data_IF_972228721615
#
_entry.id   IF_972228721615
#
_cell.length_a   1.000
_cell.length_b   1.000
_cell.length_c   1.000
_cell.angle_alpha   90.00
_cell.angle_beta   90.00
_cell.angle_gamma   90.00
#
_symmetry.space_group_name_H-M   'P 1'
#
loop_
_entity.id
_entity.type
_entity.pdbx_description
1 polymer ?
#
# COMPACT_ATOMS: atom_id res chain seq x y z
N UNK A 1 34.10 -57.52 33.12
CA UNK A 1 34.59 -56.50 32.41
C UNK A 1 33.77 -54.96 32.25
N UNK A 2 34.47 -54.15 33.26
CA UNK A 2 35.06 -53.75 34.65
C UNK A 2 36.57 -53.02 34.38
N UNK A 3 36.73 -51.86 33.67
CA UNK A 3 37.80 -51.15 34.34
C UNK A 3 37.54 -49.64 33.88
N UNK A 4 38.19 -48.41 34.11
CA UNK A 4 38.25 -47.70 35.60
C UNK A 4 38.94 -46.29 35.22
N UNK A 5 37.81 -45.41 36.36
CA UNK A 5 39.05 -44.58 37.27
C UNK A 5 39.80 -42.69 35.97
N UNK A 6 39.89 -41.98 36.52
CA UNK A 6 39.45 -41.00 37.83
C UNK A 6 39.82 -40.05 37.06
N UNK A 7 38.66 -38.43 37.69
CA UNK A 7 38.68 -37.64 38.76
C UNK A 7 40.00 -37.02 39.38
N UNK A 8 39.75 -35.52 39.53
CA UNK A 8 39.53 -34.73 40.71
C UNK A 8 41.57 -33.94 40.33
N UNK A 9 41.45 -32.74 40.46
CA UNK A 9 42.13 -32.25 41.64
C UNK A 9 43.21 -31.02 41.22
N UNK A 10 42.60 -29.81 41.90
CA UNK A 10 43.88 -28.56 42.44
C UNK A 10 44.03 -27.59 41.38
N UNK A 11 43.79 -26.29 41.42
CA UNK A 11 43.52 -25.18 42.56
C UNK A 11 44.94 -24.94 43.07
N UNK A 12 45.55 -23.16 42.92
CA UNK A 12 44.85 -21.96 43.87
C UNK A 12 46.20 -20.89 43.54
N UNK A 13 45.19 -19.48 43.45
CA UNK A 13 46.11 -18.28 43.74
C UNK A 13 47.10 -17.91 42.61
N UNK A 14 47.10 -16.46 42.75
CA UNK A 14 46.69 -15.28 42.96
C UNK A 14 47.31 -14.23 42.82
N UNK A 15 47.20 -12.70 42.98
CA UNK A 15 45.61 -11.71 42.65
C UNK A 15 46.74 -10.58 42.75
N UNK A 16 45.16 -9.59 42.71
CA UNK A 16 45.31 -7.94 43.14
C UNK A 16 46.13 -6.99 41.71
N UNK A 17 45.35 -5.79 41.72
CA UNK A 17 44.52 -4.93 42.16
C UNK A 17 44.59 -3.62 41.06
N UNK A 18 43.76 -2.69 41.43
CA UNK A 18 43.05 -1.66 41.07
C UNK A 18 44.21 -0.33 40.49
N UNK A 19 43.83 0.21 39.26
CA UNK A 19 44.11 2.12 38.90
C UNK A 19 44.61 2.70 38.85
N UNK A 20 44.34 3.50 37.95
CA UNK A 20 44.51 4.94 38.34
C UNK A 20 44.45 5.69 37.11
N UNK A 21 43.82 7.12 37.09
CA UNK A 21 43.80 8.13 35.72
C UNK A 21 44.89 9.15 36.09
N UNK A 22 45.70 10.56 35.18
CA UNK A 22 45.56 11.53 35.27
C UNK A 22 45.52 12.06 34.34
N UNK A 23 45.77 13.47 34.53
CA UNK A 23 45.06 14.29 33.84
C UNK A 23 46.04 15.83 33.50
N UNK A 24 46.36 17.01 32.23
CA UNK A 24 46.23 18.12 31.83
C UNK A 24 47.43 18.56 31.85
N UNK A 25 48.12 19.38 30.91
CA UNK A 25 49.13 20.59 30.68
C UNK A 25 49.78 20.48 29.32
N UNK A 26 49.79 21.86 28.83
CA UNK A 26 49.94 22.95 29.18
C UNK A 26 49.84 23.87 27.64
N UNK A 27 49.15 25.10 27.50
CA UNK A 27 49.17 26.02 26.93
C UNK A 27 50.76 26.39 26.14
N UNK A 28 50.97 26.85 24.82
CA UNK A 28 51.57 27.98 24.13
C UNK A 28 51.79 28.86 22.96
N UNK A 29 50.81 30.24 22.47
CA UNK A 29 51.48 30.39 21.38
C UNK A 29 51.00 30.24 19.89
N UNK A 30 50.36 31.13 19.00
CA UNK A 30 49.55 32.26 19.20
C UNK A 30 50.24 33.22 17.84
N UNK A 31 49.03 33.91 17.21
CA UNK A 31 49.39 35.39 16.57
C UNK A 31 48.52 35.91 15.05
N UNK A 32 47.70 36.90 15.80
CA UNK A 32 47.41 37.38 14.74
C UNK A 32 45.85 36.75 13.25
N UNK A 33 44.80 37.81 13.76
CA UNK A 33 44.77 39.31 13.83
C UNK A 33 43.92 40.26 12.83
N UNK A 34 42.44 40.19 13.05
CA UNK A 34 41.43 41.12 12.06
C UNK A 34 42.26 42.46 12.00
N UNK A 35 41.72 43.22 11.05
CA UNK A 35 40.82 44.35 11.02
C UNK A 35 40.00 44.75 9.97
N UNK A 36 38.69 45.14 10.27
CA UNK A 36 37.96 45.99 9.38
C UNK A 36 38.73 47.53 9.21
N UNK A 37 37.73 47.68 7.82
CA UNK A 37 38.02 49.26 7.17
C UNK A 37 36.98 49.56 6.42
N UNK A 38 36.53 50.79 6.51
CA UNK A 38 36.02 51.60 4.81
C UNK A 38 35.89 52.80 5.66
N UNK A 39 36.01 53.76 4.75
CA UNK A 39 35.35 54.20 3.85
C UNK A 39 35.66 54.83 2.30
N UNK A 40 34.42 55.20 1.16
CA UNK A 40 34.54 56.49 0.52
C UNK A 40 35.23 56.57 -1.28
N UNK A 41 34.40 55.93 -1.72
CA UNK A 41 34.11 57.10 -3.15
C UNK A 41 35.42 57.05 -4.24
N UNK A 42 35.58 56.66 -5.83
CA UNK A 42 35.03 57.41 -6.28
C UNK A 42 35.23 56.90 -8.16
N UNK A 43 34.06 56.87 -9.01
CA UNK A 43 34.37 56.59 -10.41
C UNK A 43 34.70 55.16 -11.49
N UNK A 44 34.05 54.82 -12.22
CA UNK A 44 34.36 53.80 -13.38
C UNK A 44 34.88 53.81 -14.65
N UNK A 45 33.71 53.44 -15.21
CA UNK A 45 32.98 52.13 -15.94
C UNK A 45 33.97 51.19 -16.38
N UNK A 46 33.75 50.43 -17.23
CA UNK A 46 32.59 49.76 -17.63
C UNK A 46 32.21 48.06 -17.47
N UNK A 47 31.44 46.81 -18.40
CA UNK A 47 30.43 47.39 -18.92
C UNK A 47 29.26 45.75 -18.08
N UNK A 48 28.03 45.56 -18.68
CA UNK A 48 26.77 44.74 -17.92
C UNK A 48 26.93 43.63 -18.08
N UNK A 49 26.47 42.83 -17.22
CA UNK A 49 25.86 41.96 -17.52
C UNK A 49 24.37 41.69 -16.67
N UNK A 50 23.58 41.16 -17.27
CA UNK A 50 22.56 40.73 -16.85
C UNK A 50 21.01 39.75 -17.82
N UNK A 51 21.52 39.25 -17.55
CA UNK A 51 19.88 38.33 -17.30
C UNK A 51 19.90 36.61 -16.52
N UNK A 52 18.36 36.37 -15.50
CA UNK A 52 17.90 35.92 -14.72
C UNK A 52 18.11 34.66 -15.27
N UNK A 53 18.28 33.36 -14.05
CA UNK A 53 17.69 32.08 -14.02
C UNK A 53 16.06 31.99 -13.91
N UNK A 54 15.55 31.37 -14.66
CA UNK A 54 14.47 31.07 -14.37
C UNK A 54 13.53 30.18 -13.34
N UNK A 55 13.37 30.80 -12.17
CA UNK A 55 12.86 30.25 -11.25
C UNK A 55 11.60 29.37 -11.82
N UNK A 56 11.35 28.68 -11.94
CA UNK A 56 10.32 27.57 -12.35
C UNK A 56 9.23 27.13 -10.85
N UNK A 57 8.20 27.87 -11.06
CA UNK A 57 7.51 28.10 -10.16
C UNK A 57 7.05 26.52 -9.41
N UNK A 58 6.89 26.16 -8.72
CA UNK A 58 7.17 25.01 -7.62
C UNK A 58 5.65 25.38 -7.18
N UNK A 59 4.50 24.72 -7.39
CA UNK A 59 3.55 24.85 -7.43
C UNK A 59 3.16 24.40 -5.57
N UNK A 60 2.86 25.32 -5.16
CA UNK A 60 2.28 25.87 -3.79
C UNK A 60 1.17 25.04 -3.78
N UNK A 61 1.41 23.50 -2.59
CA UNK A 61 0.27 23.02 -2.30
C UNK A 61 -0.32 23.80 -1.32
N UNK A 62 -1.81 23.75 -0.77
CA UNK A 62 -2.27 24.46 0.08
C UNK A 62 -1.62 23.42 1.72
N UNK A 63 -0.61 23.99 2.18
CA UNK A 63 0.01 23.66 3.54
C UNK A 63 -1.03 22.84 4.72
N UNK A 64 -1.28 21.52 4.70
CA UNK A 64 -2.21 21.11 6.03
C UNK A 64 -1.42 21.80 7.11
N UNK A 65 -1.80 22.49 7.62
CA UNK A 65 -1.57 23.33 9.14
C UNK A 65 -1.26 22.15 10.30
N UNK A 66 -0.33 21.41 10.15
CA UNK A 66 -0.04 19.91 10.84
C UNK A 66 1.44 20.48 11.55
N UNK A 67 1.63 20.71 12.37
CA UNK A 67 2.39 21.20 13.50
C UNK A 67 2.86 19.73 14.10
N UNK A 68 3.93 18.84 13.26
CA UNK A 68 4.19 17.51 13.58
C UNK A 68 4.89 17.48 15.32
N UNK A 69 5.32 18.54 15.51
CA UNK A 69 6.16 18.24 17.17
C UNK A 69 5.07 18.40 18.20
N UNK A 70 4.13 19.54 18.00
CA UNK A 70 2.95 19.67 18.96
C UNK A 70 2.28 18.77 18.71
N UNK A 71 2.11 17.84 17.85
CA UNK A 71 1.22 16.71 17.43
C UNK A 71 2.14 15.58 18.54
N UNK A 72 3.23 15.27 18.48
CA UNK A 72 4.09 14.26 19.11
C UNK A 72 4.02 14.64 20.69
N UNK A 73 4.43 16.08 20.60
CA UNK A 73 4.43 16.47 22.08
C UNK A 73 2.71 16.25 22.96
N UNK A 74 1.85 15.77 22.19
CA UNK A 74 0.57 15.78 22.62
C UNK A 74 0.08 13.88 22.75
N UNK A 75 1.09 13.27 22.40
CA UNK A 75 1.13 11.62 22.57
C UNK A 75 1.05 11.39 24.24
N UNK A 76 0.65 9.90 24.87
CA UNK A 76 0.88 9.64 25.54
C UNK A 76 2.25 8.91 25.35
N UNK A 77 3.17 8.49 26.45
CA UNK A 77 4.39 7.87 26.68
C UNK A 77 4.54 6.61 25.52
N UNK A 78 3.38 5.88 25.40
CA UNK A 78 3.04 4.47 25.01
C UNK A 78 2.97 4.81 24.02
N UNK A 79 2.19 5.66 23.43
CA UNK A 79 2.10 5.73 22.11
C UNK A 79 3.01 6.73 20.66
N UNK A 80 4.33 7.79 22.05
CA UNK A 80 5.61 7.79 21.63
C UNK A 80 6.42 7.19 21.14
N UNK A 81 6.31 5.54 21.84
CA UNK A 81 7.35 4.45 22.02
C UNK A 81 7.09 3.67 20.90
N UNK A 82 5.58 3.38 20.73
CA UNK A 82 5.25 2.82 19.54
C UNK A 82 5.21 3.40 18.28
N UNK A 83 4.77 4.39 18.09
CA UNK A 83 4.62 4.94 16.96
C UNK A 83 6.43 5.56 16.46
N UNK A 84 6.91 5.35 17.10
CA UNK A 84 8.44 6.29 16.75
C UNK A 84 8.74 5.90 14.76
N UNK A 85 8.42 4.59 14.74
CA UNK A 85 8.78 4.70 13.44
C UNK A 85 7.70 5.72 12.67
N UNK A 86 6.55 5.31 12.58
CA UNK A 86 5.71 6.54 11.95
C UNK A 86 6.25 7.89 12.28
N UNK A 87 6.42 8.36 12.71
CA UNK A 87 7.29 9.48 13.52
C UNK A 87 8.11 9.93 12.39
N UNK A 88 9.01 8.86 12.39
CA UNK A 88 10.10 9.26 11.63
C UNK A 88 10.32 9.36 10.11
N UNK A 89 9.22 8.24 9.59
CA UNK A 89 9.80 7.59 8.43
C UNK A 89 8.39 7.49 7.67
N UNK A 90 7.54 7.80 7.76
CA UNK A 90 6.28 8.58 7.44
C UNK A 90 6.59 10.01 6.66
N UNK A 91 5.60 10.27 5.29
CA UNK A 91 5.80 11.82 4.81
C UNK A 91 4.62 12.57 5.31
N UNK A 92 5.00 13.80 5.93
CA UNK A 92 4.34 14.83 7.12
C UNK A 92 3.22 15.03 6.64
N UNK A 93 2.53 14.68 5.17
CA UNK A 93 1.35 14.90 4.82
C UNK A 93 0.26 13.63 4.86
N UNK A 94 1.29 12.73 4.81
CA UNK A 94 0.40 11.46 5.15
C UNK A 94 0.47 11.55 6.67
N UNK A 95 1.58 11.63 7.39
CA UNK A 95 0.92 11.58 9.03
C UNK A 95 -0.29 12.42 9.35
N UNK A 96 0.25 13.70 8.91
CA UNK A 96 -1.11 14.86 9.27
C UNK A 96 -2.72 14.32 8.86
N UNK A 97 -3.02 13.54 7.85
CA UNK A 97 -3.98 12.41 7.67
C UNK A 97 -4.40 11.11 8.34
N UNK A 98 -3.73 10.83 8.66
CA UNK A 98 -3.37 9.72 9.37
C UNK A 98 -3.45 9.36 11.07
N UNK A 99 -2.54 9.94 10.97
CA UNK A 99 -2.76 10.76 12.69
C UNK A 99 -3.42 10.14 13.81
N UNK A 100 -4.47 10.06 13.35
CA UNK A 100 -5.65 10.04 14.54
C UNK A 100 -5.94 8.55 14.13
N UNK A 101 -6.04 7.88 13.12
CA UNK A 101 -5.87 6.25 12.43
C UNK A 101 -4.70 5.70 13.39
N UNK A 102 -3.42 6.02 13.54
CA UNK A 102 -2.28 5.62 13.89
C UNK A 102 -2.40 5.95 15.72
N UNK A 103 -3.16 6.82 16.07
CA UNK A 103 -2.95 6.94 17.60
C UNK A 103 -4.09 6.19 18.09
N UNK A 104 -4.78 4.97 17.19
CA UNK A 104 -6.15 4.22 17.80
C UNK A 104 -5.51 2.99 18.71
N UNK A 105 -6.03 2.00 20.09
CA UNK A 105 -5.69 1.21 20.59
C UNK A 105 -5.72 -0.12 19.30
N UNK A 106 -6.43 -0.12 18.26
CA UNK A 106 -5.95 -1.26 17.69
C UNK A 106 -4.73 -0.91 16.77
N UNK A 107 -4.10 -0.17 16.43
CA UNK A 107 -2.84 0.34 16.05
C UNK A 107 -1.83 -0.24 16.64
N UNK A 108 -1.96 0.26 17.84
CA UNK A 108 -1.26 0.14 19.16
C UNK A 108 -0.87 -1.32 18.73
N UNK A 109 -1.92 -2.33 19.39
CA UNK A 109 -1.70 -3.38 19.62
C UNK A 109 -1.02 -4.35 18.12
N UNK A 110 -1.49 -3.81 16.96
CA UNK A 110 -0.69 -4.00 15.72
C UNK A 110 0.61 -3.96 15.95
N UNK A 111 1.04 -2.68 16.67
CA UNK A 111 2.87 -2.51 16.90
C UNK A 111 3.26 -3.31 17.71
N UNK A 112 2.14 -3.90 18.99
CA UNK A 112 2.65 -4.81 19.80
C UNK A 112 3.12 -6.21 19.30
N UNK A 113 2.04 -6.30 18.29
CA UNK A 113 2.38 -7.93 17.69
C UNK A 113 3.65 -7.63 16.85
N UNK A 114 3.39 -6.92 15.53
CA UNK A 114 5.12 -6.75 15.28
C UNK A 114 6.44 -6.28 16.37
N UNK A 115 6.53 -5.99 17.58
CA UNK A 115 7.36 -5.74 18.38
C UNK A 115 7.92 -7.33 19.18
N UNK A 116 6.95 -8.25 19.46
CA UNK A 116 6.77 -9.42 19.59
C UNK A 116 6.94 -10.43 18.51
N UNK A 117 6.69 -10.12 16.82
CA UNK A 117 7.37 -11.10 16.20
C UNK A 117 8.64 -10.77 15.84
N UNK A 118 9.54 -9.88 16.15
CA UNK A 118 11.18 -9.16 16.43
C UNK A 118 11.48 -9.13 17.19
N UNK A 119 10.72 -9.85 18.68
CA UNK A 119 11.22 -10.31 20.01
C UNK A 119 11.23 -11.78 19.52
N UNK A 120 10.34 -12.03 19.05
CA UNK A 120 11.03 -14.12 18.70
C UNK A 120 11.89 -14.26 17.69
N UNK A 121 12.64 -13.54 17.20
CA UNK A 121 13.53 -13.50 15.46
C UNK A 121 13.01 -14.12 14.79
N UNK A 122 11.85 -13.70 14.46
CA UNK A 122 11.11 -13.56 13.06
C UNK A 122 11.99 -12.41 12.43
N UNK A 123 12.09 -13.36 11.34
CA UNK A 123 12.56 -12.29 9.63
C UNK A 123 11.46 -11.41 9.21
N UNK A 124 11.51 -10.46 9.06
CA UNK A 124 10.21 -9.43 8.52
C UNK A 124 10.41 -8.75 7.27
N UNK A 125 9.41 -8.66 6.49
CA UNK A 125 9.94 -8.24 5.27
C UNK A 125 8.81 -6.80 4.78
N UNK A 126 8.93 -6.17 4.55
CA UNK A 126 10.25 -5.26 4.18
C UNK A 126 11.22 -4.97 5.38
N UNK A 127 12.35 -4.37 5.51
CA UNK A 127 13.23 -3.87 6.39
C UNK A 127 12.29 -2.57 7.53
N UNK A 128 12.20 -2.76 8.07
CA UNK A 128 11.53 -2.05 9.41
C UNK A 128 11.15 -0.42 8.41
N UNK A 129 12.07 0.66 8.45
CA UNK A 129 12.54 2.10 7.82
C UNK A 129 11.50 1.95 6.09
N UNK A 130 11.72 0.48 5.68
CA UNK A 130 10.98 0.71 4.43
C UNK A 130 9.26 0.48 4.53
N UNK A 131 8.85 0.51 5.28
CA UNK A 131 7.37 0.00 5.61
C UNK A 131 6.66 1.11 4.79
N UNK A 132 7.24 2.06 5.16
CA UNK A 132 6.25 3.48 4.84
C UNK A 132 6.85 4.09 3.60
N UNK A 133 7.54 3.23 2.74
CA UNK A 133 7.98 4.25 1.54
C UNK A 133 6.99 4.33 0.63
N UNK A 134 5.81 3.95 0.36
CA UNK A 134 4.45 4.01 -0.14
C UNK A 134 4.44 5.57 -0.10
N UNK A 135 4.34 6.14 1.29
CA UNK A 135 4.06 7.85 1.81
C UNK A 135 5.01 8.46 1.30
N UNK A 136 6.27 8.05 1.19
CA UNK A 136 7.11 9.27 1.03
C UNK A 136 7.70 9.29 -0.38
N UNK A 137 7.58 8.12 -1.25
CA UNK A 137 7.47 8.34 -2.97
C UNK A 137 6.33 8.66 -3.64
N UNK A 138 5.21 8.48 -2.55
CA UNK A 138 3.97 9.60 -3.30
C UNK A 138 3.36 10.19 -1.90
N UNK A 139 3.81 11.62 -1.83
CA UNK A 139 3.21 12.04 -0.69
C UNK A 139 1.51 12.45 -0.97
N UNK A 140 0.97 12.75 0.22
CA UNK A 140 -0.58 12.90 -0.29
C UNK A 140 -1.31 13.62 -1.29
N UNK A 141 -0.41 14.83 -1.18
CA UNK A 141 -0.70 15.70 -2.52
C UNK A 141 -0.57 15.60 -4.26
N UNK A 142 -0.17 14.80 -4.10
CA UNK A 142 0.82 14.54 -5.24
C UNK A 142 -0.20 12.56 -5.91
N UNK A 143 -1.26 11.97 -5.03
CA UNK A 143 -1.28 10.98 -5.18
C UNK A 143 -2.43 11.58 -6.50
N UNK A 144 -2.47 10.76 -7.77
CA UNK A 144 -3.31 10.84 -9.26
C UNK A 144 -3.89 9.57 -9.44
N UNK A 145 -2.83 8.40 -9.14
CA UNK A 145 -3.30 7.02 -9.27
C UNK A 145 -2.91 6.33 -7.86
N UNK A 146 -3.85 5.20 -7.79
CA UNK A 146 -3.86 3.78 -6.16
C UNK A 146 -3.99 2.81 -7.36
N UNK A 147 -2.76 1.80 -6.70
CA UNK A 147 -2.41 0.57 -7.56
C UNK A 147 -2.67 -0.15 -5.91
N UNK A 148 -3.38 -1.13 -5.86
CA UNK A 148 -3.50 -2.16 -4.65
C UNK A 148 -2.83 -3.44 -5.30
N UNK A 149 -1.85 -4.01 -3.97
CA UNK A 149 -1.68 -5.29 -3.74
C UNK A 149 -2.52 -5.79 -2.78
N UNK A 150 -1.95 -7.03 -2.27
CA UNK A 150 -2.26 -7.27 -0.95
C UNK A 150 -1.24 -7.68 0.21
N UNK A 151 -0.37 -9.16 -0.22
CA UNK A 151 0.90 -8.23 0.73
C UNK A 151 1.96 -8.03 0.49
N UNK A 152 3.38 -8.05 0.69
CA UNK A 152 4.53 -7.30 0.44
C UNK A 152 5.31 -8.93 -0.03
N UNK A 153 6.48 -8.82 -1.51
CA UNK A 153 7.20 -10.19 -1.40
C UNK A 153 7.76 -10.60 -0.05
N UNK A 154 7.82 -11.90 0.05
CA UNK A 154 8.01 -12.33 1.19
C UNK A 154 9.51 -13.06 1.22
N UNK A 155 10.16 -13.21 -0.11
CA UNK A 155 11.46 -13.60 -0.43
C UNK A 155 12.24 -12.45 -0.07
N UNK A 156 13.39 -12.66 0.19
CA UNK A 156 15.15 -11.76 0.99
C UNK A 156 15.35 -11.20 -0.59
N UNK A 157 15.50 -9.15 -0.25
CA UNK A 157 15.72 -8.59 -1.22
C UNK A 157 14.31 -8.42 -2.10
N UNK A 158 13.37 -8.80 -1.97
CA UNK A 158 12.56 -8.34 -2.59
C UNK A 158 11.39 -6.91 -2.43
N UNK A 159 10.64 -7.20 -0.67
CA UNK A 159 9.93 -6.08 -0.69
C UNK A 159 10.47 -4.90 -0.32
N UNK A 160 10.29 -3.63 -0.67
CA UNK A 160 10.58 -2.40 -0.25
C UNK A 160 9.62 -1.58 -0.01
N UNK A 161 8.61 -1.59 0.48
CA UNK A 161 7.32 -1.02 0.93
C UNK A 161 6.24 -0.25 -0.47
N UNK A 162 6.55 -0.55 -1.19
CA UNK A 162 5.77 -0.75 -2.76
C UNK A 162 5.19 -1.77 -3.35
N UNK A 163 3.82 -1.93 -3.58
CA UNK A 163 3.28 -2.46 -3.96
C UNK A 163 3.58 -3.18 -5.46
N UNK A 164 3.38 -4.68 -6.05
CA UNK A 164 4.14 -5.09 -7.09
C UNK A 164 5.74 -4.75 -7.43
N UNK A 165 6.73 -3.87 -6.25
CA UNK A 165 7.70 -3.80 -6.69
C UNK A 165 8.86 -4.49 -5.93
N UNK A 166 9.75 -4.50 -6.84
CA UNK A 166 11.48 -5.39 -6.30
C UNK A 166 12.54 -4.38 -6.55
N UNK A 167 13.52 -4.27 -5.85
CA UNK A 167 14.83 -3.93 -5.99
C UNK A 167 16.08 -4.61 -6.69
N UNK A 168 16.70 -4.11 -8.12
CA UNK A 168 17.48 -4.48 -8.25
C UNK A 168 18.35 -5.68 -7.45
N UNK A 169 19.10 -6.30 -7.41
CA UNK A 169 19.01 -7.07 -9.07
C UNK A 169 17.93 -8.07 -9.09
N UNK A 170 16.88 -7.78 -8.22
CA UNK A 170 15.73 -8.85 -8.39
C UNK A 170 14.90 -8.69 -9.97
N UNK A 171 14.54 -9.69 -10.32
CA UNK A 171 13.70 -9.62 -12.11
C UNK A 171 12.32 -9.68 -11.58
N UNK A 172 11.47 -9.01 -12.27
CA UNK A 172 10.09 -8.69 -12.28
C UNK A 172 9.65 -10.07 -11.91
N UNK A 173 8.60 -10.09 -10.43
CA UNK A 173 7.81 -11.04 -10.73
C UNK A 173 6.80 -11.41 -11.50
N UNK A 174 6.53 -13.06 -11.73
CA UNK A 174 5.18 -13.53 -12.79
C UNK A 174 4.18 -12.00 -13.02
N UNK A 175 3.72 -11.39 -12.04
CA UNK A 175 2.80 -10.31 -11.95
C UNK A 175 3.24 -9.14 -12.53
N UNK A 176 4.48 -8.84 -12.12
CA UNK A 176 4.81 -6.91 -12.73
C UNK A 176 5.43 -8.03 -14.43
N UNK A 177 5.74 -8.89 -14.32
CA UNK A 177 5.51 -9.25 -16.05
C UNK A 177 4.57 -9.31 -17.04
N UNK A 178 3.44 -9.35 -15.94
CA UNK A 178 2.11 -9.84 -16.92
C UNK A 178 1.17 -8.00 -16.83
N UNK A 179 2.13 -7.15 -16.16
CA UNK A 179 1.63 -5.18 -15.62
C UNK A 179 2.53 -5.21 -17.31
N UNK A 180 3.49 -5.51 -17.57
CA UNK A 180 4.29 -5.01 -18.81
C UNK A 180 4.17 -5.63 -19.48
N UNK A 181 3.21 -6.91 -19.97
CA UNK A 181 2.34 -7.67 -21.46
C UNK A 181 1.10 -6.40 -21.49
N UNK A 182 0.54 -6.26 -20.22
CA UNK A 182 -0.88 -4.98 -20.46
C UNK A 182 -0.18 -3.66 -20.78
N UNK A 183 0.85 -2.82 -20.43
CA UNK A 183 1.33 -1.80 -20.56
C UNK A 183 1.56 -1.69 -22.37
N UNK A 184 2.30 -3.33 -22.90
CA UNK A 184 2.74 -3.21 -24.47
C UNK A 184 1.74 -3.21 -25.26
N UNK A 185 0.47 -3.71 -24.67
CA UNK A 185 -1.07 -3.30 -25.21
C UNK A 185 -1.54 -2.41 -25.10
N UNK A 186 -1.48 -1.84 -24.16
CA UNK A 186 -1.80 -0.33 -24.30
C UNK A 186 -2.13 1.11 -25.01
N UNK A 187 0.04 0.93 -25.26
CA UNK A 187 0.64 1.29 -25.18
C UNK A 187 1.81 1.24 -26.76
N UNK A 188 0.68 -0.23 -27.40
CA UNK A 188 2.03 -0.45 -28.83
C UNK A 188 2.78 0.15 -29.42
N UNK A 189 3.86 -0.18 -29.69
CA UNK A 189 5.41 0.60 -29.97
C UNK A 189 5.74 1.92 -29.89
N UNK A 190 5.13 1.57 -28.29
CA UNK A 190 5.77 2.69 -27.50
C UNK A 190 6.19 2.69 -25.88
N UNK A 191 5.40 1.63 -24.88
CA UNK A 191 5.87 1.13 -23.98
C UNK A 191 7.26 0.40 -24.32
N UNK A 192 8.38 0.79 -23.59
CA UNK A 192 9.29 0.05 -23.36
C UNK A 192 9.58 -0.75 -22.10
N UNK A 193 9.68 -1.83 -22.16
CA UNK A 193 9.80 -2.66 -20.41
C UNK A 193 11.65 -2.80 -20.17
N UNK A 194 11.68 -2.66 -19.06
CA UNK A 194 12.78 -2.11 -18.76
C UNK A 194 13.85 -2.91 -18.56
N UNK A 195 14.75 -2.67 -18.82
CA UNK A 195 16.25 -3.63 -18.98
C UNK A 195 16.54 -4.45 -17.99
N UNK A 196 17.25 -5.82 -18.79
CA UNK A 196 17.31 -7.41 -17.84
C UNK A 196 16.00 -7.43 -17.08
N UNK A 197 14.87 -7.54 -17.27
CA UNK A 197 13.70 -7.85 -17.00
C UNK A 197 13.45 -6.66 -15.20
N UNK A 198 13.60 -5.64 -15.49
CA UNK A 198 13.50 -4.93 -14.07
C UNK A 198 12.52 -4.66 -13.29
N UNK A 199 12.28 -4.71 -12.05
CA UNK A 199 11.28 -4.75 -11.28
C UNK A 199 10.81 -3.34 -10.61
N UNK A 200 11.61 -2.56 -10.66
CA UNK A 200 11.65 -1.05 -9.79
C UNK A 200 10.22 -0.42 -9.84
N UNK A 201 9.58 -0.18 -9.12
CA UNK A 201 8.30 0.65 -9.86
C UNK A 201 8.86 2.04 -9.15
N UNK A 202 9.62 2.62 -8.17
CA UNK A 202 10.01 3.98 -7.54
C UNK A 202 9.47 5.04 -8.72
N UNK A 203 10.07 5.24 -9.88
CA UNK A 203 9.97 5.83 -10.78
C UNK A 203 8.20 6.09 -10.96
N UNK A 204 7.10 5.25 -10.99
CA UNK A 204 6.21 5.53 -11.10
C UNK A 204 5.73 5.93 -9.55
N UNK A 205 5.67 5.68 -8.74
CA UNK A 205 5.50 5.92 -6.99
C UNK A 205 6.05 7.59 -7.15
N UNK A 206 6.72 7.60 -7.66
CA UNK A 206 7.57 9.44 -7.68
C UNK A 206 6.88 9.99 -8.88
N UNK A 207 6.25 10.04 -9.28
CA UNK A 207 5.24 10.17 -10.44
C UNK A 207 3.55 10.09 -10.12
N UNK A 208 3.36 10.14 -8.88
CA UNK A 208 1.82 10.20 -8.56
C UNK A 208 1.17 9.03 -8.10
N UNK A 209 1.37 7.48 -8.28
CA UNK A 209 1.31 6.47 -8.35
C UNK A 209 1.23 5.71 -6.89
N UNK A 210 0.66 5.93 -6.03
CA UNK A 210 -0.09 5.01 -4.77
C UNK A 210 0.63 3.73 -5.12
N UNK A 211 1.35 3.20 -4.86
CA UNK A 211 1.60 1.28 -4.60
C UNK A 211 1.20 1.17 -3.35
N UNK A 212 0.14 1.01 -3.22
CA UNK A 212 -0.01 0.17 -1.74
C UNK A 212 -0.78 -1.17 -1.52
N UNK A 213 0.25 -1.75 -0.84
CA UNK A 213 -0.37 -3.43 -0.11
C UNK A 213 -1.54 -3.42 0.81
N UNK A 214 -2.16 -4.16 1.11
CA UNK A 214 -3.47 -4.03 1.48
C UNK A 214 -2.73 -4.66 3.09
N UNK A 215 -1.77 -5.71 3.17
CA UNK A 215 -0.52 -5.68 4.26
C UNK A 215 0.39 -5.11 4.28
N UNK A 216 1.14 -4.35 5.03
CA UNK A 216 2.32 -4.13 4.87
C UNK A 216 3.72 -4.47 5.31
N UNK A 217 3.04 -5.63 6.17
CA UNK A 217 4.54 -6.35 6.09
C UNK A 217 4.31 -7.93 6.33
N UNK A 218 5.35 -8.89 5.84
CA UNK A 218 4.91 -10.39 5.89
C UNK A 218 6.49 -10.90 6.46
N UNK A 219 6.11 -12.23 7.37
CA UNK A 219 7.36 -13.13 7.59
C UNK A 219 8.23 -13.47 6.32
N UNK A 220 9.47 -13.65 6.72
CA UNK A 220 10.36 -14.51 5.61
C UNK A 220 9.99 -15.59 5.48
N UNK A 221 9.31 -15.69 3.87
CA UNK A 221 8.48 -17.34 3.65
C UNK A 221 7.52 -17.90 3.42
N UNK A 222 6.46 -16.67 4.29
CA UNK A 222 5.41 -17.13 4.81
C UNK A 222 4.55 -15.84 4.21
N UNK A 223 3.91 -16.13 2.97
CA UNK A 223 2.81 -15.14 2.77
C UNK A 223 1.42 -15.42 3.46
N UNK A 224 1.27 -13.89 3.68
CA UNK A 224 -0.32 -13.69 4.55
C UNK A 224 0.00 -13.85 5.90
N UNK A 225 1.33 -14.06 6.22
CA UNK A 225 1.55 -14.28 7.82
C UNK A 225 0.59 -13.33 8.86
N UNK A 226 0.93 -11.95 8.61
CA UNK A 226 0.73 -10.61 8.90
C UNK A 226 -0.45 -10.28 8.37
N UNK A 227 -1.18 -11.08 7.98
CA UNK A 227 -2.83 -10.91 7.28
C UNK A 227 -3.87 -11.07 8.95
N UNK A 228 -4.97 -10.10 8.52
CA UNK A 228 -5.56 -9.63 9.67
C UNK A 228 -5.20 -9.16 11.10
N UNK A 229 -4.00 -8.74 11.14
CA UNK A 229 -3.39 -8.23 12.27
C UNK A 229 -3.61 -6.75 12.58
N UNK A 230 -3.97 -5.69 11.58
CA UNK A 230 -4.49 -4.58 12.09
C UNK A 230 -4.32 -3.49 10.78
N UNK A 231 -3.42 -3.91 9.72
CA UNK A 231 -2.61 -3.14 8.22
C UNK A 231 -3.76 -2.98 7.44
N UNK A 232 -4.74 -4.10 7.92
CA UNK A 232 -6.17 -3.77 6.37
C UNK A 232 -7.07 -2.50 6.97
N UNK A 233 -6.79 -2.06 8.49
CA UNK A 233 -7.59 -0.91 8.75
C UNK A 233 -6.63 0.20 8.28
N UNK A 234 -5.35 0.26 8.74
CA UNK A 234 -4.75 1.45 8.07
C UNK A 234 -4.99 1.81 6.83
N UNK A 235 -4.90 0.39 5.76
CA UNK A 235 -4.55 0.71 4.10
C UNK A 235 -6.10 0.82 4.23
N UNK A 236 -7.35 0.78 4.32
CA UNK A 236 -8.26 1.07 4.27
C UNK A 236 -8.69 2.55 4.28
N UNK A 237 -7.85 3.20 6.21
CA UNK A 237 -7.96 4.15 6.15
C UNK A 237 -7.30 5.19 5.26
N UNK A 238 -6.03 5.05 4.59
CA UNK A 238 -5.43 5.61 3.55
C UNK A 238 -6.09 5.66 1.90
N UNK A 239 -6.54 4.87 1.55
CA UNK A 239 -7.87 4.37 0.41
C UNK A 239 -8.99 5.58 0.66
N UNK A 240 -9.76 5.81 2.15
CA UNK A 240 -11.16 6.43 2.25
C UNK A 240 -10.18 8.03 2.37
N UNK A 241 -9.62 8.04 2.62
CA UNK A 241 -8.62 9.68 3.06
C UNK A 241 -8.31 10.34 2.11
N UNK A 242 -8.09 9.33 0.88
CA UNK A 242 -7.50 9.88 -0.28
C UNK A 242 -9.04 10.21 -1.31
N UNK A 243 -10.12 9.24 -1.44
CA UNK A 243 -11.72 9.24 -1.94
C UNK A 243 -11.95 10.18 -1.20
N UNK A 244 -12.10 10.50 -0.15
CA UNK A 244 -12.48 11.97 0.86
C UNK A 244 -12.13 13.42 0.47
N UNK A 245 -10.57 13.77 0.47
CA UNK A 245 -10.27 14.74 0.69
C UNK A 245 -9.18 15.12 -0.80
N UNK A 246 -8.96 14.26 -2.06
CA UNK A 246 -8.83 14.42 -3.05
C UNK A 246 -9.49 14.94 -3.91
N UNK A 247 -10.20 16.21 -4.18
CA UNK A 247 -11.27 16.82 -4.56
C UNK A 247 -11.23 16.73 -6.34
N UNK A 248 -10.40 16.96 -6.76
CA UNK A 248 -9.93 16.88 -8.28
C UNK A 248 -9.77 15.41 -9.06
N UNK A 249 -9.94 14.68 -7.49
CA UNK A 249 -10.29 13.00 -8.42
C UNK A 249 -8.85 12.64 -8.40
N UNK A 250 -9.17 11.17 -8.47
CA UNK A 250 -8.04 10.11 -8.55
C UNK A 250 -8.17 8.54 -8.97
N UNK A 251 -7.67 8.22 -9.94
CA UNK A 251 -8.20 6.80 -10.46
C UNK A 251 -7.57 5.32 -9.29
N UNK A 252 -8.29 4.66 -9.35
CA UNK A 252 -8.67 3.44 -8.52
C UNK A 252 -7.98 2.21 -8.88
N UNK A 253 -6.90 1.62 -9.44
CA UNK A 253 -6.66 0.32 -9.89
C UNK A 253 -6.82 -0.60 -8.80
N UNK A 254 -7.88 -1.45 -9.66
CA UNK A 254 -8.28 -2.95 -8.48
C UNK A 254 -8.34 -3.95 -8.65
N UNK A 255 -7.28 -4.81 -8.68
CA UNK A 255 -6.86 -5.69 -9.47
C UNK A 255 -7.25 -7.11 -8.98
N UNK A 256 -8.42 -7.67 -9.38
CA UNK A 256 -8.42 -8.78 -8.52
C UNK A 256 -9.84 -8.98 -7.22
N UNK A 257 -10.77 -9.84 -6.63
CA UNK A 257 -11.56 -9.56 -5.47
C UNK A 257 -11.07 -8.97 -4.73
N UNK A 258 -10.28 -9.28 -3.89
CA UNK A 258 -10.09 -8.79 -2.65
C UNK A 258 -9.80 -6.97 -3.24
N UNK A 259 -8.78 -6.48 -3.86
CA UNK A 259 -8.72 -5.13 -4.19
C UNK A 259 -10.20 -4.37 -4.54
N UNK A 260 -10.64 -5.28 -5.38
CA UNK A 260 -12.47 -4.78 -6.01
C UNK A 260 -12.92 -4.69 -4.65
N UNK A 261 -13.28 -5.52 -3.26
CA UNK A 261 -13.45 -5.09 -2.48
C UNK A 261 -13.23 -3.76 -1.52
N UNK A 262 -11.68 -3.60 -1.56
CA UNK A 262 -11.87 -2.26 -1.13
C UNK A 262 -11.92 -0.89 -1.66
N UNK A 263 -12.57 -0.85 -2.55
CA UNK A 263 -12.99 0.49 -3.80
C UNK A 263 -14.36 0.09 -3.52
N UNK A 264 -15.00 -0.65 -3.04
CA UNK A 264 -16.85 -0.54 -3.16
C UNK A 264 -17.43 1.11 -3.00
N UNK A 265 -16.94 1.38 -2.27
CA UNK A 265 -17.80 2.86 -1.46
C UNK A 265 -16.57 3.98 -1.68
N UNK A 266 -15.72 3.86 -2.76
CA UNK A 266 -15.14 4.92 -3.97
C UNK A 266 -16.59 5.85 -4.26
N UNK A 267 -16.71 6.58 -4.42
CA UNK A 267 -17.73 7.62 -4.95
C UNK A 267 -17.21 7.73 -6.64
N UNK A 268 -17.82 7.14 -7.30
CA UNK A 268 -17.30 6.61 -9.09
C UNK A 268 -17.83 8.20 -10.06
N UNK A 269 -18.37 9.14 -9.75
CA UNK A 269 -18.88 10.14 -9.94
C UNK A 269 -17.28 11.19 -9.73
N UNK A 270 -16.90 11.29 -8.92
CA UNK A 270 -15.61 11.78 -8.19
C UNK A 270 -14.02 11.13 -8.82
N UNK A 271 -14.17 9.59 -8.73
CA UNK A 271 -13.26 9.54 -9.04
C UNK A 271 -13.41 7.92 -10.27
N UNK A 272 -12.59 7.79 -11.18
CA UNK A 272 -12.15 6.65 -11.52
C UNK A 272 -11.59 5.46 -10.88
N UNK A 273 -12.69 4.01 -11.32
CA UNK A 273 -12.24 3.06 -10.74
C UNK A 273 -12.15 2.10 -11.85
N UNK A 274 -11.38 1.27 -11.62
CA UNK A 274 -10.96 0.40 -12.81
C UNK A 274 -10.37 -0.37 -12.11
N UNK A 275 -11.70 -1.77 -12.72
CA UNK A 275 -11.18 -3.21 -11.82
C UNK A 275 -11.80 -4.55 -13.08
N UNK A 276 -10.48 -5.25 -12.84
CA UNK A 276 -10.00 -6.19 -13.72
C UNK A 276 -9.83 -7.70 -12.54
N UNK A 277 -9.83 -8.91 -13.33
CA UNK A 277 -8.83 -9.92 -12.87
C UNK A 277 -7.70 -9.87 -12.21
N UNK A 278 -6.90 -10.40 -10.91
CA UNK A 278 -5.63 -10.10 -11.35
C UNK A 278 -4.41 -10.68 -12.18
N UNK A 279 -3.24 -9.83 -11.83
CA UNK A 279 -2.33 -10.20 -13.19
C UNK A 279 -1.24 -11.37 -12.92
N UNK A 280 -1.88 -11.56 -11.84
CA UNK A 280 -0.76 -13.03 -11.47
C UNK A 280 -1.34 -14.11 -12.73
N UNK A 281 -0.04 -15.03 -13.05
CA UNK A 281 -0.31 -16.04 -13.90
C UNK A 281 -1.84 -16.66 -13.70
N UNK A 282 -2.42 -17.20 -13.01
CA UNK A 282 -3.56 -17.79 -12.60
C UNK A 282 -5.02 -17.36 -13.26
N UNK A 283 -4.60 -16.08 -13.52
CA UNK A 283 -6.08 -15.55 -13.47
C UNK A 283 -5.66 -14.85 -14.71
N UNK A 284 -4.22 -13.98 -15.32
CA UNK A 284 -4.08 -13.07 -16.21
C UNK A 284 -4.52 -13.46 -17.32
N UNK A 285 -4.61 -14.21 -17.59
CA UNK A 285 -5.48 -14.50 -19.04
C UNK A 285 -7.16 -14.65 -19.12
N UNK A 286 -7.41 -14.27 -18.17
CA UNK A 286 -8.99 -14.55 -18.41
C UNK A 286 -9.27 -12.72 -18.00
N UNK A 287 -8.42 -11.78 -19.17
CA UNK A 287 -8.95 -10.32 -19.37
C UNK A 287 -8.27 -9.59 -18.07
N UNK A 288 -6.74 -9.83 -18.04
CA UNK A 288 -6.17 -8.83 -17.40
C UNK A 288 -5.54 -7.80 -18.81
N UNK A 289 -5.08 -9.12 -19.37
CA UNK A 289 -4.14 -8.03 -20.68
C UNK A 289 -4.70 -7.36 -21.54
N UNK A 290 -6.55 -7.32 -21.50
CA UNK A 290 -6.87 -6.63 -23.10
C UNK A 290 -7.69 -5.56 -22.04
N UNK A 291 -7.62 -5.43 -20.30
CA UNK A 291 -8.72 -4.65 -19.94
C UNK A 291 -8.21 -3.04 -20.02
N UNK A 292 -7.29 -2.59 -20.97
CA UNK A 292 -7.14 -0.98 -20.93
C UNK A 292 -7.17 -0.15 -20.02
N UNK A 293 -6.53 -0.64 -18.76
CA UNK A 293 -6.55 0.20 -17.38
C UNK A 293 -5.62 1.38 -17.49
N UNK A 294 -4.08 1.31 -18.38
CA UNK A 294 -2.99 2.43 -18.10
C UNK A 294 -3.40 2.96 -19.01
N UNK A 295 -4.07 2.71 -20.22
CA UNK A 295 -4.53 3.92 -21.39
C UNK A 295 -5.34 4.49 -20.58
N UNK A 296 -6.81 4.31 -19.93
CA UNK A 296 -7.49 4.63 -19.34
C UNK A 296 -7.89 5.40 -18.66
N UNK A 297 -6.86 5.10 -17.35
CA UNK A 297 -6.00 5.90 -16.56
C UNK A 297 -5.38 7.10 -16.59
N UNK A 298 -4.84 7.20 -17.91
CA UNK A 298 -4.08 8.55 -18.68
C UNK A 298 -5.04 9.33 -19.12
N UNK A 299 -5.82 8.73 -20.20
CA UNK A 299 -6.94 9.31 -20.74
C UNK A 299 -7.78 10.24 -20.00
N UNK A 300 -8.28 9.75 -18.97
CA UNK A 300 -9.29 10.48 -17.40
C UNK A 300 -8.14 11.38 -16.69
N UNK A 301 -7.06 10.91 -16.22
CA UNK A 301 -6.27 11.63 -15.84
C UNK A 301 -5.97 13.16 -16.83
N UNK A 302 -5.63 13.39 -18.14
CA UNK A 302 -5.32 14.26 -18.95
C UNK A 302 -6.69 15.01 -18.94
N UNK A 303 -7.80 14.78 -19.07
CA UNK A 303 -9.23 15.13 -19.22
C UNK A 303 -9.16 15.84 -17.90
N UNK A 304 -8.54 16.10 -16.72
CA UNK A 304 -9.36 16.46 -15.79
C UNK A 304 -8.02 16.76 -15.18
N UNK A 305 -7.13 16.91 -15.68
CA UNK A 305 -5.83 17.61 -14.63
C UNK A 305 -4.66 18.23 -16.01
N UNK A 306 -5.38 18.34 -17.21
CA UNK A 306 -4.36 18.49 -18.70
C UNK A 306 -3.17 17.81 -18.62
N UNK A 307 -2.21 17.92 -19.75
CA UNK A 307 -1.04 17.13 -19.55
C UNK A 307 -0.10 16.60 -18.91
N UNK A 308 -0.27 17.47 -17.54
CA UNK A 308 0.63 17.04 -16.93
C UNK A 308 -0.08 16.13 -15.54
N UNK A 309 -1.24 15.99 -16.11
CA UNK A 309 -2.13 14.63 -15.05
C UNK A 309 -1.43 13.38 -15.38
N UNK A 310 -1.00 13.28 -16.73
CA UNK A 310 -0.58 12.27 -17.46
C UNK A 310 0.46 11.44 -16.80
N UNK A 311 0.85 9.97 -16.19
CA UNK A 311 1.82 9.26 -15.90
C UNK A 311 2.35 8.82 -16.99
N UNK A 312 3.58 9.68 -16.99
CA UNK A 312 4.83 8.12 -17.89
C UNK A 312 4.91 6.62 -17.60
N UNK A 313 4.70 5.81 -18.13
CA UNK A 313 4.72 4.24 -17.50
C UNK A 313 5.61 3.81 -17.90
N UNK A 314 6.46 4.29 -18.46
CA UNK A 314 7.91 3.67 -19.32
C UNK A 314 9.02 3.74 -17.85
N UNK A 315 9.75 3.21 -17.80
CA UNK A 315 10.73 2.44 -16.80
C UNK A 315 12.47 2.24 -17.52
N UNK A 316 12.29 2.73 -18.67
CA UNK A 316 13.44 2.76 -19.72
C UNK A 316 14.82 3.73 -19.22
N UNK A 317 15.67 4.01 -19.47
CA UNK A 317 16.85 4.66 -19.09
C UNK A 317 16.75 6.04 -19.23
N UNK A 318 15.73 6.45 -20.27
CA UNK A 318 15.30 8.14 -20.92
C UNK A 318 14.34 8.07 -19.68
N UNK A 319 13.36 7.50 -18.83
CA UNK A 319 12.16 7.63 -18.00
C UNK A 319 12.54 8.74 -16.81
N UNK A 320 12.21 10.11 -17.79
CA UNK A 320 12.40 11.15 -16.96
C UNK A 320 12.26 12.44 -18.18
N UNK A 321 12.64 12.12 -18.85
CA UNK A 321 12.63 12.88 -20.25
C UNK A 321 10.76 13.81 -20.54
N UNK A 322 10.30 14.82 -20.46
CA UNK A 322 9.15 15.14 -21.25
C UNK A 322 9.07 14.69 -22.29
N UNK A 323 7.80 13.67 -22.72
CA UNK A 323 7.73 13.62 -24.27
C UNK A 323 7.45 14.94 -25.09
N UNK A 324 8.82 15.07 -25.52
CA UNK A 324 8.68 15.49 -26.72
C UNK A 324 7.43 15.26 -28.08
N UNK A 325 7.13 16.35 -28.54
CA UNK A 325 5.60 15.95 -29.13
C UNK A 325 6.08 15.41 -30.72
N UNK A 326 5.69 13.97 -30.56
CA UNK A 326 5.21 12.94 -32.34
C UNK A 326 4.52 13.68 -32.93
N UNK A 327 5.03 15.04 -33.70
CA UNK A 327 4.31 15.24 -34.86
C UNK A 327 3.52 14.56 -35.60
N UNK A 328 2.41 14.44 -35.81
CA UNK A 328 1.63 14.05 -37.02
C UNK A 328 1.62 14.19 -38.44
N UNK A 329 3.17 14.06 -38.83
CA UNK A 329 2.86 14.11 -40.65
C UNK A 329 2.13 13.47 -41.14
N UNK A 330 1.36 13.80 -41.50
CA UNK A 330 0.13 13.24 -42.87
C UNK A 330 0.54 14.04 -43.85
N UNK A 331 1.46 13.00 -44.93
CA UNK A 331 1.29 13.73 -46.35
C UNK A 331 1.24 12.33 -46.86
N UNK A 332 0.27 12.56 -47.85
CA UNK A 332 -0.54 11.76 -49.01
C UNK A 332 0.59 11.56 -50.44
N UNK A 333 0.53 10.36 -50.82
CA UNK A 333 0.10 10.32 -52.60
C UNK A 333 1.63 10.22 -53.07
N UNK A 334 2.33 9.42 -53.87
CA UNK A 334 2.70 8.77 -54.97
C UNK A 334 3.21 7.54 -54.73
N UNK A 335 2.33 6.68 -55.93
CA UNK A 335 2.85 5.29 -56.39
C UNK A 335 3.25 5.49 -57.70
N UNK A 336 4.16 4.75 -58.54
CA UNK A 336 4.14 3.85 -59.21
C UNK A 336 5.05 2.78 -58.97
N UNK A 337 5.08 1.13 -59.18
CA UNK A 337 6.33 0.34 -59.22
C UNK A 337 6.11 -0.35 -60.71
N UNK A 338 6.47 -1.13 -61.23
CA UNK A 338 7.74 -2.10 -60.73
C UNK A 338 9.06 -2.21 -62.00
N UNK A 339 10.44 -3.01 -61.32
CA UNK A 339 10.90 -3.83 -61.99
C UNK A 339 11.96 -4.90 -61.12
N UNK A 340 12.66 -5.37 -61.97
CA UNK A 340 12.46 -6.92 -61.43
C UNK A 340 14.35 -7.41 -60.96
N UNK A 341 14.14 -7.95 -60.03
CA UNK A 341 15.54 -9.25 -59.98
C UNK A 341 16.81 -9.24 -60.15
N UNK A 342 17.69 -9.60 -59.41
CA UNK A 342 18.91 -10.54 -59.30
C UNK A 342 18.91 -10.60 -58.12
N UNK A 343 19.66 -11.73 -57.88
CA UNK A 343 20.15 -12.28 -56.66
C UNK A 343 21.85 -12.56 -56.57
N UNK A 344 22.68 -12.15 -55.69
CA UNK A 344 23.71 -13.18 -54.72
C UNK A 344 24.40 -13.32 -54.35
N UNK A 345 23.93 -14.08 -52.63
CA UNK A 345 24.43 -14.44 -51.54
C UNK A 345 26.08 -13.61 -50.77
N UNK A 346 26.13 -13.61 -49.62
CA UNK A 346 27.14 -14.04 -48.77
C UNK A 346 28.17 -13.32 -48.18
N UNK A 347 27.81 -13.03 -46.85
CA UNK A 347 28.65 -13.02 -46.06
C UNK A 347 27.62 -12.86 -44.60
N UNK A 348 27.34 -13.96 -43.58
CA UNK A 348 26.77 -13.59 -42.37
C UNK A 348 27.89 -14.07 -41.40
N UNK A 349 27.68 -13.30 -39.77
CA UNK A 349 29.08 -13.86 -39.29
C UNK A 349 27.72 -14.35 -38.11
N UNK A 350 27.62 -15.47 -37.84
CA UNK A 350 26.69 -16.06 -36.76
C UNK A 350 26.93 -15.38 -35.12
N UNK A 351 26.15 -15.42 -34.68
CA UNK A 351 26.30 -14.94 -32.94
C UNK A 351 25.07 -15.99 -33.05
N UNK A 352 25.34 -17.48 -32.80
CA UNK A 352 24.38 -18.48 -31.58
C UNK A 352 23.99 -17.77 -30.27
N UNK A 353 23.38 -17.26 -29.86
CA UNK A 353 23.14 -17.00 -28.66
C UNK A 353 21.41 -18.07 -27.91
N UNK A 354 20.82 -18.93 -28.41
CA UNK A 354 19.83 -19.74 -28.73
C UNK A 354 19.58 -20.70 -27.94
N UNK A 355 20.46 -21.21 -26.53
CA UNK A 355 20.68 -22.01 -25.62
C UNK A 355 20.59 -21.97 -24.43
N UNK A 356 20.13 -20.66 -23.80
CA UNK A 356 19.63 -20.04 -22.85
C UNK A 356 18.15 -19.66 -22.32
N UNK A 357 17.46 -19.22 -23.54
CA UNK A 357 15.97 -19.19 -23.12
C UNK A 357 15.03 -20.65 -22.16
N UNK A 358 15.29 -21.59 -22.91
CA UNK A 358 14.77 -22.90 -22.11
C UNK A 358 15.03 -23.56 -21.14
N UNK A 359 16.09 -23.26 -20.72
CA UNK A 359 16.80 -23.34 -19.12
C UNK A 359 15.87 -21.96 -18.29
N UNK A 360 16.37 -20.82 -18.90
CA UNK A 360 15.34 -19.71 -17.84
C UNK A 360 14.03 -19.96 -18.38
N UNK A 361 13.28 -19.99 -18.50
CA UNK A 361 11.63 -20.61 -18.67
C UNK A 361 11.21 -21.44 -17.85
N UNK A 362 12.03 -22.62 -17.77
CA UNK A 362 11.99 -24.14 -17.39
C UNK A 362 11.90 -23.44 -15.87
N UNK A 363 12.94 -22.60 -15.69
CA UNK A 363 13.38 -21.88 -13.75
C UNK A 363 12.10 -20.76 -13.45
N UNK A 364 11.50 -20.17 -14.52
CA UNK A 364 10.35 -19.21 -14.81
C UNK A 364 8.71 -20.58 -14.18
N UNK A 365 8.77 -21.21 -14.81
CA UNK A 365 7.82 -21.75 -14.35
C UNK A 365 7.78 -23.12 -13.31
N UNK A 366 8.91 -22.96 -12.97
CA UNK A 366 9.09 -23.92 -11.45
C UNK A 366 8.70 -22.99 -10.27
N UNK A 367 8.91 -21.56 -10.57
CA UNK A 367 9.10 -20.30 -9.67
C UNK A 367 7.65 -19.61 -9.49
N UNK A 368 7.12 -20.12 -10.66
CA UNK A 368 5.48 -20.09 -10.74
C UNK A 368 4.72 -21.34 -10.29
N UNK A 369 5.23 -22.14 -10.54
CA UNK A 369 4.66 -23.23 -9.73
C UNK A 369 4.46 -23.64 -8.18
N UNK A 370 5.68 -22.56 -7.81
CA UNK A 370 6.10 -22.79 -6.61
C UNK A 370 5.18 -21.48 -5.81
N UNK A 371 5.11 -20.54 -6.50
CA UNK A 371 4.43 -18.76 -6.37
C UNK A 371 2.64 -19.87 -5.88
N UNK A 372 2.15 -20.42 -7.27
CA UNK A 372 0.84 -20.77 -7.17
C UNK A 372 0.62 -22.26 -5.97
N UNK A 373 1.67 -22.90 -5.59
CA UNK A 373 1.55 -24.08 -4.30
C UNK A 373 1.22 -23.22 -3.31
N UNK A 374 2.24 -22.49 -3.20
CA UNK A 374 2.27 -21.56 -1.62
C UNK A 374 0.78 -20.72 -1.43
N UNK A 375 0.65 -20.35 -2.70
CA UNK A 375 -1.20 -19.63 -2.53
C UNK A 375 -2.24 -20.55 -2.74
N UNK A 376 -1.84 -21.41 -3.10
CA UNK A 376 -3.16 -23.02 -3.00
C UNK A 376 -3.30 -23.24 -1.13
N UNK A 377 -1.73 -23.51 -0.87
CA UNK A 377 -1.67 -24.10 0.59
C UNK A 377 -1.87 -22.72 1.55
N UNK A 378 -1.73 -21.95 1.29
CA UNK A 378 -2.52 -20.63 2.52
C UNK A 378 -3.77 -20.54 2.24
N UNK A 379 -4.60 -20.97 0.95
CA UNK A 379 -6.13 -20.99 0.92
C UNK A 379 -6.07 -21.82 1.76
N UNK A 380 -5.57 -22.79 1.33
CA UNK A 380 -6.07 -24.20 2.32
C UNK A 380 -6.11 -24.16 3.79
N UNK A 381 -5.09 -23.67 3.95
CA UNK A 381 -4.67 -23.22 5.70
C UNK A 381 -6.05 -22.43 5.97
N UNK A 382 -6.10 -21.62 5.38
CA UNK A 382 -7.25 -20.40 5.57
C UNK A 382 -8.85 -21.25 5.93
N UNK A 383 -8.99 -21.36 5.46
CA UNK A 383 -10.52 -22.38 4.86
C UNK A 383 -10.67 -23.30 5.59
N UNK A 384 -9.10 -23.90 6.46
CA UNK A 384 -9.38 -25.18 7.07
C UNK A 384 -9.69 -24.20 8.96
N UNK A 385 -8.84 -23.06 8.79
CA UNK A 385 -9.11 -21.85 10.32
C UNK A 385 -10.61 -21.57 9.92
N UNK A 386 -11.52 -21.44 9.24
CA UNK A 386 -12.55 -20.67 9.14
C UNK A 386 -13.35 -21.96 9.40
N UNK A 387 -13.32 -23.18 9.13
CA UNK A 387 -14.33 -24.78 8.90
C UNK A 387 -13.58 -25.30 11.08
N UNK A 388 -12.43 -24.84 11.51
CA UNK A 388 -12.16 -24.99 12.94
C UNK A 388 -13.00 -24.10 13.78
N UNK A 389 -13.33 -22.65 13.24
CA UNK A 389 -14.07 -21.73 14.19
C UNK A 389 -15.71 -21.93 14.51
N UNK A 390 -16.08 -22.39 13.18
CA UNK A 390 -17.49 -22.54 13.23
C UNK A 390 -17.59 -23.75 13.71
N UNK A 391 -17.01 -24.81 13.86
CA UNK A 391 -17.29 -25.41 15.18
C UNK A 391 -17.14 -25.11 16.87
N UNK A 392 -16.36 -24.08 17.01
CA UNK A 392 -16.57 -23.78 18.08
C UNK A 392 -17.78 -22.95 18.55
N UNK A 393 -18.94 -23.02 18.57
CA UNK A 393 -20.11 -22.78 19.44
C UNK A 393 -20.86 -23.60 20.22
N UNK A 394 -21.09 -23.22 21.64
CA UNK A 394 -21.22 -23.49 22.68
C UNK A 394 -22.53 -23.13 22.68
N UNK A 395 -23.36 -24.93 22.82
CA UNK A 395 -25.00 -25.15 22.79
C UNK A 395 -25.43 -23.70 23.76
N UNK A 396 -26.92 -23.35 23.41
CA UNK A 396 -27.18 -22.44 24.59
C UNK A 396 -27.97 -22.62 25.69
N UNK A 397 -27.90 -22.14 26.65
CA UNK A 397 -28.48 -22.77 28.21
C UNK A 397 -29.91 -22.79 28.14
N UNK A 398 -30.92 -23.14 28.37
CA UNK A 398 -32.05 -23.32 28.41
C UNK A 398 -32.19 -22.88 29.73
N UNK A 399 -32.85 -21.82 30.37
CA UNK A 399 -33.77 -21.77 31.34
C UNK A 399 -35.13 -22.26 31.92
N UNK A 400 -35.22 -23.47 32.68
CA UNK A 400 -36.69 -23.71 32.66
C UNK A 400 -36.64 -23.59 34.45
N UNK A 401 -37.92 -22.84 35.15
CA UNK A 401 -37.54 -22.72 36.29
C UNK A 401 -38.93 -23.78 36.83
N UNK A 402 -38.65 -24.75 37.69
CA UNK A 402 -40.11 -25.23 38.12
C UNK A 402 -39.68 -25.51 39.61
N UNK A 403 -40.71 -24.93 40.40
CA UNK A 403 -41.08 -24.92 42.17
C UNK A 403 -41.51 -26.25 42.51
N UNK A 404 -40.89 -26.95 44.06
CA UNK A 404 -41.33 -27.20 45.11
C UNK A 404 -40.51 -27.96 46.10
N UNK A 405 -40.85 -27.54 47.37
CA UNK A 405 -41.48 -28.24 48.36
C UNK A 405 -39.95 -29.19 48.67
N UNK A 406 -39.67 -30.07 50.10
CA UNK A 406 -39.91 -29.63 51.09
C UNK A 406 -39.30 -29.61 52.14
N UNK A 407 -39.18 -28.71 53.74
CA UNK A 407 -38.64 -29.20 54.67
C UNK A 407 -36.99 -29.47 54.79
N UNK A 408 -36.24 -29.29 55.89
CA UNK A 408 -36.27 -28.66 57.40
C UNK A 408 -35.22 -28.23 58.03
N UNK A 409 -35.22 -27.17 59.06
CA UNK A 409 -33.94 -27.12 60.08
C UNK A 409 -33.68 -25.79 59.99
N UNK A 410 -33.99 -25.54 61.84
CA UNK A 410 -33.82 -24.48 62.39
C UNK A 410 -32.47 -23.72 62.95
N UNK A 411 -31.50 -22.58 62.52
CA UNK A 411 -31.37 -21.82 63.87
C UNK A 411 -31.52 -20.23 63.59
N UNK A 412 -31.37 -19.43 64.79
CA UNK A 412 -31.45 -18.40 65.30
C UNK A 412 -30.72 -17.19 64.35
N UNK A 413 -30.96 -16.11 64.30
CA UNK A 413 -30.00 -15.26 64.80
C UNK A 413 -31.10 -13.60 64.43
N UNK A 414 -31.53 -12.59 65.55
CA UNK A 414 -31.81 -11.66 65.36
C UNK A 414 -30.93 -10.46 64.75
N UNK A 415 -31.68 -9.49 64.61
CA UNK A 415 -30.91 -8.17 64.83
C UNK A 415 -31.65 -6.89 63.33
N UNK A 416 -32.35 -6.21 64.27
CA UNK A 416 -33.01 -4.84 63.96
C UNK A 416 -33.48 -4.56 62.85
N UNK A 417 -35.03 -5.12 62.56
CA UNK A 417 -35.69 -3.63 62.34
C UNK A 417 -34.92 -2.20 61.90
N UNK A 418 -35.21 -1.37 60.70
CA UNK A 418 -35.94 0.12 61.22
C UNK A 418 -37.05 0.24 60.11
N UNK A 419 -37.74 1.20 59.92
CA UNK A 419 -39.25 1.29 59.36
C UNK A 419 -38.73 2.60 58.87
N UNK A 420 -39.30 2.76 57.75
CA UNK A 420 -39.24 4.45 56.98
C UNK A 420 -39.82 4.61 55.54
N UNK A 421 -41.47 4.88 55.53
CA UNK A 421 -42.15 4.98 55.16
C UNK A 421 -42.63 6.08 54.00
N UNK A 422 -42.33 6.37 52.91
CA UNK A 422 -43.22 6.80 52.21
C UNK A 422 -43.59 6.78 50.73
N UNK A 423 -44.41 6.09 50.31
CA UNK A 423 -45.77 6.70 49.59
C UNK A 423 -45.26 7.79 48.88
N UNK A 424 -45.68 7.82 47.38
CA UNK A 424 -46.87 7.67 47.39
C UNK A 424 -46.94 7.25 45.43
N UNK A 425 -48.22 6.78 45.36
CA UNK A 425 -48.45 5.97 43.82
C UNK A 425 -49.31 7.04 43.11
N UNK A 426 -48.93 6.95 41.76
CA UNK A 426 -49.96 7.32 40.48
C UNK A 426 -49.79 7.23 39.32
N UNK A 427 -49.47 5.48 38.55
CA UNK A 427 -50.91 6.20 36.94
C UNK A 427 -49.82 7.02 36.72
N UNK A 428 -49.50 6.72 35.42
CA UNK A 428 -50.03 6.02 34.31
C UNK A 428 -51.00 6.80 33.18
N UNK A 429 -50.55 7.33 31.67
CA UNK A 429 -51.18 6.71 30.74
C UNK A 429 -50.44 6.50 29.75
N UNK A 430 -51.05 5.83 28.91
CA UNK A 430 -50.40 5.10 27.20
C UNK A 430 -51.48 5.61 26.62
N UNK A 431 -51.36 6.19 24.97
CA UNK A 431 -52.30 6.63 24.02
C UNK A 431 -51.63 5.65 22.81
N UNK A 432 -52.08 5.53 22.04
CA UNK A 432 -51.73 4.18 20.80
C UNK A 432 -52.75 4.79 20.27
N UNK A 433 -52.79 5.34 19.09
CA UNK A 433 -53.73 5.63 17.72
C UNK A 433 -53.14 5.12 16.38
N UNK A 434 -54.00 4.52 16.02
CA UNK A 434 -54.04 3.75 14.78
C UNK A 434 -54.98 3.88 13.81
N UNK A 435 -55.10 3.91 12.43
CA UNK A 435 -55.83 3.80 11.46
C UNK A 435 -56.39 5.19 10.92
N UNK A 436 -56.25 5.54 9.46
CA UNK A 436 -56.60 4.21 8.75
C UNK A 436 -56.38 4.78 6.92
N UNK A 437 -56.17 3.86 5.99
CA UNK A 437 -55.89 3.43 4.57
C UNK A 437 -56.99 4.55 4.31
N UNK A 438 -57.00 4.86 2.75
CA UNK A 438 -57.88 4.46 1.75
C UNK A 438 -57.31 3.78 0.77
N UNK A 439 -58.51 2.90 0.30
CA UNK A 439 -57.83 2.30 -1.77
C UNK A 439 -58.18 3.15 -2.40
N UNK A 440 -57.80 2.46 -3.58
CA UNK A 440 -57.71 2.46 -5.08
C UNK A 440 -58.80 3.82 -5.80
N UNK A 441 -57.93 4.02 -6.70
CA UNK A 441 -58.91 4.16 -7.85
C UNK A 441 -58.06 3.61 -8.91
N UNK A 442 -58.56 2.89 -10.65
CA UNK A 442 -57.91 2.51 -11.35
C UNK A 442 -57.73 3.01 -12.45
N UNK A 443 -57.35 3.53 -13.72
CA UNK A 443 -57.07 3.81 -14.77
C UNK A 443 -55.84 2.64 -15.64
N UNK A 444 -56.66 1.91 -16.43
CA UNK A 444 -56.51 0.88 -17.94
C UNK A 444 -55.78 2.20 -19.26
N UNK A 445 -54.50 1.81 -19.19
CA UNK A 445 -54.52 1.62 -20.89
C UNK A 445 -52.70 0.90 -21.16
N UNK A 446 -53.09 0.17 -21.25
CA UNK A 446 -51.84 -0.57 -21.78
C UNK A 446 -52.94 -1.75 -22.80
N UNK A 447 -53.27 -1.33 -23.79
CA UNK A 447 -53.32 -2.60 -25.17
C UNK A 447 -54.32 -1.51 -26.65
N UNK A 448 -53.37 -1.36 -27.28
CA UNK A 448 -53.76 -1.11 -28.30
C UNK A 448 -52.93 -1.07 -29.62
N UNK A 449 -52.70 -2.16 -30.54
CA UNK A 449 -52.42 -2.26 -32.27
C UNK A 449 -50.72 -2.72 -32.05
N UNK A 450 -50.43 -3.72 -32.07
CA UNK A 450 -48.94 -4.12 -32.69
C UNK A 450 -50.01 -4.33 -34.37
N UNK A 451 -49.52 -3.36 -35.03
CA UNK A 451 -50.16 -3.53 -36.59
C UNK A 451 -49.42 -2.43 -37.57
N UNK A 452 -48.16 -2.56 -37.91
CA UNK A 452 -47.80 -2.21 -39.66
C UNK A 452 -46.22 -2.73 -39.68
N UNK A 453 -46.77 -4.17 -40.62
CA UNK A 453 -45.94 -4.23 -41.46
C UNK A 453 -45.61 -3.18 -42.74
N UNK A 454 -44.45 -3.41 -43.06
CA UNK A 454 -43.76 -3.35 -44.27
C UNK A 454 -44.00 -2.28 -45.15
N UNK A 455 -43.04 -1.48 -46.18
CA UNK A 455 -43.37 -0.91 -47.12
C UNK A 455 -42.96 0.84 -46.28
N UNK A 456 -41.75 1.20 -46.61
CA UNK A 456 -41.38 2.14 -47.93
C UNK A 456 -40.09 2.01 -48.08
N UNK A 457 -39.56 1.79 -49.26
CA UNK A 457 -38.31 1.47 -50.06
C UNK A 457 -37.26 2.80 -50.00
#
# INVERSE_FOLDING_TARGET
MSSKRRNDGALQAGDSNASKKPKVNGSITSFFGAPKSSPAAATGPPPSSSSSPSTGAAAESPALKFNKEKWVASLTPEQQQFLNLEIQTMDPSWLAVLKDEITTPQFIELKKFLDREAGAGKKIFPPREDIYSWTRHTPFHNVKCVILGQDPYHNVNQAHGLAFSVRPPTPAPPSLRNMYKALQRDYAGTFQAPPKNGGLLTPWADRGVLLLNTCLTVRAHEANSHANRGWERLTQRAIEVVAQRRTRGVVFMAWGTPAGKRVQKVDRAKHLVLQSVHPSPLSASRGFFDCGHFRKANEWLVARYGKDGEIDWNLGPDAGKPAAAAASNNKTAGKPAPAAVKAKAKAEEDYDDDEDEDALAAAVDAAAAAEAEAEAEAKAKKAKAEADEEKAVPPPVVAVGEVKDDKKGEEKSEILEKQGENSTAAEAEAEAEAETEPEAEVDDDEAKAKAAEDELK
#
